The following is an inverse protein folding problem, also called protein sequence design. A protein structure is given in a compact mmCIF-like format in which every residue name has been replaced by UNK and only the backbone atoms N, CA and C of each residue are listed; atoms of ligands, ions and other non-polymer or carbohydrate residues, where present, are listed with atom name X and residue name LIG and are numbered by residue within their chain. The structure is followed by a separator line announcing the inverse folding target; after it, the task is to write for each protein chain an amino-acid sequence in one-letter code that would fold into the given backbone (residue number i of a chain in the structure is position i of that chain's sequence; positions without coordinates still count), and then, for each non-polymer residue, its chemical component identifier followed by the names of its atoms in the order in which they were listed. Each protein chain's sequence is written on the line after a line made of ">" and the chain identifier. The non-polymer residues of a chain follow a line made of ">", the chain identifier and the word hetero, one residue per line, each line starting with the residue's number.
data_IF_273424265216
#
_entry.id   IF_273424265216
#
_cell.length_a   1.000
_cell.length_b   1.000
_cell.length_c   1.000
_cell.angle_alpha   90.00
_cell.angle_beta   90.00
_cell.angle_gamma   90.00
#
_symmetry.space_group_name_H-M   'P 1'
#
loop_
_entity.id
_entity.type
_entity.pdbx_description
1 polymer ?
#
# COMPACT_ATOMS: atom_id res chain seq x y z
N UNK A 1 25.07 -1.87 20.33
CA UNK A 1 25.41 -1.29 19.40
C UNK A 1 26.28 -1.15 18.47
N UNK A 2 26.79 -0.46 17.65
CA UNK A 2 27.61 -0.99 16.63
C UNK A 2 29.07 -0.81 16.61
N UNK A 3 29.58 -1.02 17.32
CA UNK A 3 30.98 -1.69 18.20
C UNK A 3 30.65 -1.46 19.68
N UNK A 4 31.98 -1.46 20.36
CA UNK A 4 31.87 -1.94 21.60
C UNK A 4 31.95 -0.04 22.22
N UNK A 5 31.23 0.33 22.79
CA UNK A 5 31.38 2.18 23.41
C UNK A 5 30.85 2.43 22.57
N UNK A 6 29.80 2.43 21.34
CA UNK A 6 29.07 2.95 20.49
C UNK A 6 27.58 3.20 21.02
N UNK A 7 27.37 4.71 21.17
CA UNK A 7 26.26 5.13 21.06
C UNK A 7 24.77 4.15 20.42
N UNK A 8 25.34 4.76 18.69
CA UNK A 8 24.40 3.80 18.09
C UNK A 8 24.09 2.48 18.04
N UNK A 9 22.60 1.80 17.43
CA UNK A 9 22.84 0.59 17.17
C UNK A 9 23.06 -0.03 15.68
N UNK A 10 23.52 -1.26 15.41
CA UNK A 10 23.77 -1.33 13.87
C UNK A 10 22.38 -1.11 12.70
N UNK A 11 20.91 -1.48 13.68
CA UNK A 11 20.23 -1.25 12.98
C UNK A 11 19.63 -0.04 12.73
N UNK A 12 19.84 1.64 13.63
CA UNK A 12 19.70 2.44 13.42
C UNK A 12 20.74 2.91 12.03
N UNK A 13 21.81 2.62 12.34
CA UNK A 13 22.80 3.07 11.00
C UNK A 13 22.51 2.72 10.13
N UNK A 14 22.09 1.50 9.70
CA UNK A 14 21.75 0.62 8.46
C UNK A 14 20.30 1.39 8.05
N UNK A 15 19.07 1.63 8.68
CA UNK A 15 17.63 1.97 8.30
C UNK A 15 18.55 3.80 7.88
N UNK A 16 19.07 4.32 8.80
CA UNK A 16 19.27 5.69 7.98
C UNK A 16 20.39 6.05 6.50
N UNK A 17 21.43 4.32 6.23
CA UNK A 17 21.75 4.22 5.74
C UNK A 17 21.30 3.98 4.32
N UNK A 18 20.18 3.46 4.53
CA UNK A 18 18.55 2.87 3.50
C UNK A 18 18.01 4.31 3.32
N UNK A 19 17.78 5.20 3.96
CA UNK A 19 16.89 6.23 3.83
C UNK A 19 17.97 7.33 2.92
N UNK A 20 19.29 7.31 2.87
CA UNK A 20 20.22 7.87 2.04
C UNK A 20 20.03 7.37 0.77
N UNK A 21 20.51 6.12 0.92
CA UNK A 21 20.50 5.42 -0.30
C UNK A 21 19.09 5.83 -1.16
N UNK A 22 17.89 6.12 -0.67
CA UNK A 22 16.31 6.01 -1.46
C UNK A 22 16.35 7.34 -1.83
N UNK A 23 16.86 8.69 -0.88
CA UNK A 23 16.64 10.27 -1.22
C UNK A 23 17.50 10.30 -2.36
N UNK A 24 18.77 9.85 -2.08
CA UNK A 24 20.15 9.97 -3.23
C UNK A 24 20.01 9.75 -4.55
N UNK A 25 18.90 8.45 -4.64
CA UNK A 25 19.18 7.87 -5.74
C UNK A 25 20.36 7.05 -6.16
N UNK A 26 20.81 6.37 -4.99
CA UNK A 26 22.43 5.84 -5.01
C UNK A 26 21.91 4.19 -5.62
N UNK A 27 22.84 4.46 -6.52
CA UNK A 27 22.96 2.99 -7.06
C UNK A 27 23.46 1.64 -6.05
N UNK A 28 22.81 0.39 -6.17
CA UNK A 28 23.79 -1.09 -5.48
C UNK A 28 25.33 -0.17 -5.54
N UNK A 29 25.89 -0.39 -6.49
CA UNK A 29 27.17 -0.27 -7.27
C UNK A 29 27.83 0.58 -6.09
N UNK A 30 27.14 1.62 -6.27
CA UNK A 30 28.03 2.66 -4.83
C UNK A 30 27.80 2.64 -3.50
N UNK A 31 26.35 2.28 -3.28
CA UNK A 31 26.19 1.75 -2.15
C UNK A 31 27.36 0.95 -1.35
N UNK A 32 27.14 -0.18 -2.04
CA UNK A 32 28.39 -1.29 -1.76
C UNK A 32 29.78 -0.71 -1.58
N UNK A 33 30.19 0.05 -2.59
CA UNK A 33 31.47 0.52 -2.28
C UNK A 33 31.41 1.75 -1.60
N UNK A 34 30.45 2.39 -0.32
CA UNK A 34 30.48 2.84 0.42
C UNK A 34 30.65 2.52 1.54
N UNK A 35 30.00 0.96 1.72
CA UNK A 35 30.28 0.40 2.30
C UNK A 35 31.44 -0.32 3.03
N UNK A 36 31.88 -0.60 1.76
CA UNK A 36 33.44 -1.39 1.67
C UNK A 36 34.69 -0.20 1.82
N UNK A 37 34.14 1.06 1.74
CA UNK A 37 35.34 1.98 2.37
C UNK A 37 34.78 2.39 3.88
N UNK A 38 33.53 2.36 4.64
CA UNK A 38 33.57 2.64 5.69
C UNK A 38 34.44 1.16 6.67
N UNK A 39 34.04 0.01 5.90
CA UNK A 39 35.27 -0.95 6.47
C UNK A 39 36.52 -0.37 6.86
N UNK A 40 37.35 0.22 6.31
CA UNK A 40 38.52 0.64 6.04
C UNK A 40 38.65 2.02 7.67
N UNK A 41 37.61 2.85 7.90
CA UNK A 41 37.58 3.85 8.80
C UNK A 41 36.92 3.24 10.16
N UNK A 42 36.03 2.33 10.22
CA UNK A 42 35.42 1.98 11.33
C UNK A 42 36.22 1.25 12.26
N UNK A 43 36.11 1.17 13.74
CA UNK A 43 36.60 0.31 14.61
C UNK A 43 37.05 -0.98 14.24
N UNK A 44 37.98 -2.39 14.21
CA UNK A 44 37.82 -3.29 13.95
C UNK A 44 36.57 -4.51 14.28
N UNK A 45 36.36 -4.22 15.54
CA UNK A 45 35.05 -4.82 16.00
C UNK A 45 33.96 -4.63 15.56
N UNK A 46 33.70 -3.56 14.68
CA UNK A 46 32.63 -2.89 14.08
C UNK A 46 31.56 -4.11 13.45
N UNK A 47 30.29 -3.76 13.51
CA UNK A 47 29.08 -5.13 12.72
C UNK A 47 28.31 -4.62 11.37
N UNK A 48 28.95 -3.89 10.99
CA UNK A 48 28.23 -2.53 9.92
C UNK A 48 28.15 -4.08 8.36
N UNK A 49 27.15 -3.93 8.08
CA UNK A 49 27.14 -4.68 6.66
C UNK A 49 27.91 -3.99 5.39
N UNK A 50 28.80 -4.93 4.74
CA UNK A 50 29.77 -4.58 3.79
C UNK A 50 28.75 -4.45 2.52
N UNK A 51 27.70 -4.79 1.92
CA UNK A 51 26.68 -4.44 1.04
C UNK A 51 25.50 -4.10 1.24
N UNK A 52 24.60 -4.02 0.35
CA UNK A 52 23.62 -3.66 0.27
C UNK A 52 22.51 -4.75 0.30
N UNK A 53 22.98 -6.00 0.30
CA UNK A 53 22.18 -7.17 0.19
C UNK A 53 22.52 -7.77 1.65
N UNK A 54 23.05 -7.56 2.66
CA UNK A 54 23.41 -7.68 3.69
C UNK A 54 22.39 -6.85 4.52
N UNK A 55 22.52 -5.67 3.81
CA UNK A 55 22.21 -4.28 4.52
C UNK A 55 20.24 -4.73 4.76
N UNK A 56 19.80 -5.24 3.25
CA UNK A 56 18.69 -5.75 2.84
C UNK A 56 17.71 -7.05 3.97
N UNK A 57 19.04 -7.60 4.49
CA UNK A 57 18.39 -9.04 5.30
C UNK A 57 18.59 -8.51 6.53
N UNK A 58 18.92 -7.66 7.16
CA UNK A 58 19.05 -7.20 8.44
C UNK A 58 17.56 -6.76 8.70
N UNK A 59 17.21 -5.77 7.45
CA UNK A 59 16.13 -4.81 7.66
C UNK A 59 14.59 -5.22 7.25
N UNK A 60 14.84 -6.56 6.86
CA UNK A 60 14.02 -7.49 5.91
C UNK A 60 12.96 -8.02 7.53
N UNK A 61 13.98 -8.08 9.20
CA UNK A 61 13.15 -8.92 9.81
C UNK A 61 12.57 -7.51 10.82
N UNK A 62 12.90 -6.30 10.09
CA UNK A 62 12.33 -4.63 10.86
C UNK A 62 11.53 -4.52 10.02
N UNK A 63 11.31 -5.31 9.07
CA UNK A 63 10.36 -4.49 7.79
C UNK A 63 9.01 -4.62 8.33
N UNK A 64 7.55 -3.81 8.07
CA UNK A 64 6.45 -4.28 8.56
C UNK A 64 5.99 -5.25 7.31
N UNK A 65 5.39 -6.22 8.23
CA UNK A 65 4.64 -7.83 7.18
C UNK A 65 4.55 -7.43 5.98
N UNK A 66 5.34 -7.73 5.00
CA UNK A 66 4.15 -7.42 3.18
C UNK A 66 3.93 -8.97 3.02
N UNK A 67 2.56 -9.20 2.48
CA UNK A 67 2.01 -10.47 1.70
C UNK A 67 2.17 -10.35 0.76
N UNK A 68 2.84 -10.91 0.17
CA UNK A 68 3.09 -10.82 -1.36
C UNK A 68 2.30 -11.57 -1.88
N UNK A 69 1.06 -11.11 -3.15
CA UNK A 69 -0.23 -12.17 -3.19
C UNK A 69 -0.18 -11.74 -4.38
N UNK A 70 0.33 -12.90 -5.81
CA UNK A 70 0.64 -13.32 -6.92
C UNK A 70 -0.95 -13.14 -7.70
N UNK A 71 -0.74 -12.16 -8.50
CA UNK A 71 -1.73 -11.52 -9.82
C UNK A 71 -1.97 -11.49 -11.23
N UNK A 72 -3.18 -11.76 -11.06
CA UNK A 72 -3.44 -12.42 -13.17
C UNK A 72 -2.35 -10.84 -13.79
N UNK A 73 -1.49 -11.67 -15.01
CA UNK A 73 -0.91 -10.83 -15.41
C UNK A 73 -2.07 -8.99 -16.21
N UNK A 74 -2.63 -9.45 -16.39
CA UNK A 74 -3.88 -8.25 -16.69
C UNK A 74 -4.32 -7.72 -15.26
N UNK A 75 -4.15 -7.84 -14.19
CA UNK A 75 -4.91 -7.67 -13.23
C UNK A 75 -6.44 -8.02 -12.90
N UNK A 76 -7.02 -8.99 -13.03
CA UNK A 76 -8.71 -9.02 -12.82
C UNK A 76 -8.42 -9.67 -12.41
N UNK A 77 -7.64 -10.68 -11.66
CA UNK A 77 -7.21 -11.68 -10.86
C UNK A 77 -6.30 -11.75 -9.58
N UNK A 78 -6.48 -11.84 -8.48
CA UNK A 78 -5.46 -12.17 -7.33
C UNK A 78 -5.53 -13.25 -7.14
N UNK A 79 -4.83 -14.07 -7.32
CA UNK A 79 -4.58 -16.07 -6.68
C UNK A 79 -4.51 -16.02 -4.77
N UNK A 80 -5.57 -15.67 -4.31
CA UNK A 80 -5.80 -16.24 -3.01
C UNK A 80 -6.62 -16.37 -2.25
N UNK A 81 -6.90 -17.36 -1.12
CA UNK A 81 -8.58 -18.00 -1.01
C UNK A 81 -8.04 -19.49 -1.99
N UNK A 82 -9.28 -19.36 -2.43
CA UNK A 82 -9.96 -20.61 -3.51
C UNK A 82 -8.86 -20.28 -5.05
N UNK A 83 -8.23 -19.20 -4.70
CA UNK A 83 -7.75 -19.36 -6.29
C UNK A 83 -6.51 -19.26 -6.52
N UNK A 84 -5.98 -20.00 -4.80
CA UNK A 84 -4.56 -19.93 -4.78
C UNK A 84 -3.70 -21.26 -6.12
N UNK A 85 -4.40 -22.20 -5.85
CA UNK A 85 -4.21 -23.40 -6.68
C UNK A 85 -4.06 -23.26 -8.31
N UNK A 86 -5.09 -22.22 -8.64
CA UNK A 86 -5.01 -21.88 -10.20
C UNK A 86 -4.11 -21.80 -10.81
N UNK A 87 -3.65 -21.98 -12.13
CA UNK A 87 -2.68 -21.67 -12.84
C UNK A 87 -2.91 -20.27 -14.25
N UNK A 88 -4.23 -20.44 -14.45
CA UNK A 88 -4.65 -19.42 -15.14
C UNK A 88 -5.97 -18.94 -14.45
N UNK A 89 -5.95 -17.23 -15.02
CA UNK A 89 -7.26 -16.87 -14.62
C UNK A 89 -8.60 -16.82 -15.30
N UNK A 90 -9.25 -17.01 -14.07
CA UNK A 90 -10.65 -16.79 -14.31
C UNK A 90 -11.50 -16.38 -15.23
N UNK A 91 -10.77 -14.89 -15.56
CA UNK A 91 -11.47 -14.11 -16.49
C UNK A 91 -10.95 -13.47 -17.63
N UNK A 92 -9.71 -13.80 -18.22
CA UNK A 92 -8.86 -13.71 -19.37
C UNK A 92 -8.27 -14.63 -19.49
N UNK A 93 -7.91 -15.81 -19.41
CA UNK A 93 -7.12 -17.12 -19.26
C UNK A 93 -6.08 -17.31 -19.61
N UNK A 94 -5.34 -16.02 -19.05
CA UNK A 94 -3.81 -15.98 -19.10
C UNK A 94 -3.19 -16.74 -17.83
N UNK A 95 -2.09 -17.28 -17.65
CA UNK A 95 -1.51 -17.67 -16.71
C UNK A 95 -0.74 -16.38 -15.99
N UNK A 96 -0.34 -16.57 -14.63
CA UNK A 96 0.34 -15.43 -13.69
C UNK A 96 1.47 -16.03 -13.70
N UNK A 97 1.88 -17.07 -14.46
CA UNK A 97 3.83 -17.22 -14.24
C UNK A 97 4.47 -17.31 -16.00
N UNK A 98 5.45 -17.45 -16.17
CA UNK A 98 6.14 -17.61 -17.14
C UNK A 98 6.28 -19.01 -17.52
N UNK A 99 5.46 -19.86 -18.36
CA UNK A 99 5.51 -21.25 -18.29
C UNK A 99 6.64 -22.13 -19.06
N UNK A 100 7.31 -21.14 -20.43
CA UNK A 100 8.94 -21.21 -20.75
C UNK A 100 10.30 -20.95 -19.51
N UNK A 101 9.87 -21.28 -18.32
CA UNK A 101 10.69 -21.39 -17.43
C UNK A 101 10.38 -22.59 -16.48
N UNK A 102 9.29 -23.13 -16.74
CA UNK A 102 8.95 -24.41 -15.96
C UNK A 102 9.49 -25.74 -17.11
N UNK A 103 9.98 -25.73 -18.07
CA UNK A 103 10.73 -26.34 -19.02
C UNK A 103 12.23 -26.94 -18.27
N UNK A 104 12.42 -26.48 -16.86
CA UNK A 104 13.50 -26.84 -16.53
C UNK A 104 12.99 -27.33 -14.93
N UNK A 105 12.37 -29.05 -15.23
CA UNK A 105 12.10 -29.24 -13.99
C UNK A 105 12.10 -29.11 -12.15
N UNK A 106 13.07 -28.03 -12.06
CA UNK A 106 13.49 -27.66 -10.68
C UNK A 106 13.19 -26.57 -10.51
N UNK A 107 12.95 -26.02 -11.54
CA UNK A 107 12.89 -24.20 -10.97
C UNK A 107 11.41 -23.63 -10.61
N UNK A 108 11.59 -23.11 -9.71
CA UNK A 108 9.83 -22.54 -8.62
C UNK A 108 9.47 -21.64 -9.76
N UNK A 109 7.86 -21.17 -9.91
CA UNK A 109 7.35 -20.63 -10.45
C UNK A 109 7.05 -18.85 -10.25
N UNK A 110 7.71 -18.50 -11.63
CA UNK A 110 8.25 -17.03 -11.52
C UNK A 110 6.60 -16.10 -11.90
N UNK A 111 6.22 -15.41 -10.56
CA UNK A 111 4.73 -14.68 -11.26
C UNK A 111 5.37 -13.36 -12.32
N UNK A 112 4.18 -13.16 -13.08
CA UNK A 112 4.33 -12.06 -14.01
C UNK A 112 4.11 -10.82 -12.62
N UNK A 113 2.89 -10.54 -11.95
CA UNK A 113 2.55 -9.67 -11.06
C UNK A 113 2.40 -9.88 -9.62
N UNK A 114 3.22 -9.61 -8.75
CA UNK A 114 3.17 -9.55 -7.47
C UNK A 114 2.63 -8.18 -7.32
N UNK A 115 0.94 -8.21 -6.01
CA UNK A 115 0.67 -6.82 -5.67
C UNK A 115 1.30 -6.95 -3.79
N UNK A 116 1.88 -6.10 -3.17
CA UNK A 116 2.36 -6.31 -2.18
C UNK A 116 1.41 -5.57 -0.87
N UNK A 117 0.76 -6.41 -0.43
CA UNK A 117 -0.30 -5.98 0.76
C UNK A 117 0.42 -6.07 2.26
N UNK A 118 -0.09 -5.17 2.93
CA UNK A 118 0.66 -4.48 4.69
C UNK A 118 -0.33 -4.62 5.32
N UNK A 119 -0.50 -5.66 6.00
CA UNK A 119 -1.78 -6.33 6.78
C UNK A 119 -2.04 -5.07 7.92
N UNK A 120 -3.18 -4.70 8.13
CA UNK A 120 -3.64 -3.73 8.96
C UNK A 120 -3.53 -4.42 10.50
N UNK A 121 -4.12 -5.48 10.79
CA UNK A 121 -4.37 -5.99 11.93
C UNK A 121 -3.17 -5.71 13.02
N UNK A 122 -2.01 -6.35 12.64
CA UNK A 122 -0.40 -6.21 13.65
C UNK A 122 -0.24 -5.11 13.90
N UNK A 123 -0.76 -3.91 12.51
CA UNK A 123 -0.31 -2.46 13.01
C UNK A 123 -1.13 -1.61 14.09
N UNK A 124 -2.42 -2.72 14.30
CA UNK A 124 -3.31 -1.63 15.46
C UNK A 124 -3.38 -2.54 16.59
N UNK A 125 -2.51 -3.53 16.73
CA UNK A 125 -2.03 -4.00 17.79
C UNK A 125 -1.81 -3.32 18.88
N UNK A 126 -1.35 -1.88 19.32
CA UNK A 126 -0.65 -1.50 20.25
C UNK A 126 -1.98 -0.60 20.37
N UNK A 127 -2.68 -0.36 19.70
CA UNK A 127 -3.96 0.58 20.35
C UNK A 127 -4.64 0.16 21.62
N UNK A 128 -4.91 1.23 22.30
CA UNK A 128 -5.47 0.90 23.93
C UNK A 128 -7.24 0.85 23.35
N UNK A 129 -7.47 0.94 22.28
CA UNK A 129 -9.16 1.02 22.15
C UNK A 129 -9.52 0.74 20.75
N UNK A 130 -10.87 0.96 20.38
CA UNK A 130 -11.91 0.73 19.05
C UNK A 130 -10.64 1.84 18.25
N UNK A 131 -10.77 1.40 17.10
CA UNK A 131 -10.13 2.34 15.36
C UNK A 131 -11.04 2.99 14.96
N UNK A 132 -11.06 4.20 14.69
CA UNK A 132 -11.71 5.26 13.38
C UNK A 132 -11.09 4.55 12.42
N UNK A 133 -11.23 4.62 11.39
CA UNK A 133 -10.48 4.94 10.37
C UNK A 133 -11.23 5.78 8.99
N UNK A 134 -10.20 6.56 8.05
CA UNK A 134 -10.72 6.60 6.85
C UNK A 134 -9.80 6.29 5.76
N UNK A 135 -10.59 6.25 4.68
CA UNK A 135 -9.55 5.34 3.45
C UNK A 135 -9.55 6.63 2.45
N UNK A 136 -8.03 6.75 2.09
CA UNK A 136 -8.03 7.78 1.11
C UNK A 136 -7.53 6.43 -0.34
N UNK A 137 -7.93 6.75 -1.39
CA UNK A 137 -7.29 6.10 -2.60
C UNK A 137 -7.39 7.51 -3.70
N UNK A 138 -5.77 7.61 -4.17
CA UNK A 138 -5.90 8.90 -4.87
C UNK A 138 -4.62 8.34 -5.79
N UNK A 139 -4.92 8.83 -7.26
CA UNK A 139 -4.06 8.28 -7.89
C UNK A 139 -2.54 9.62 -8.29
N UNK A 140 -1.01 9.52 -7.79
CA UNK A 140 -0.50 10.64 -7.82
C UNK A 140 0.96 10.12 -9.66
N UNK A 141 1.13 10.85 -9.90
CA UNK A 141 2.51 11.05 -10.74
C UNK A 141 3.69 11.38 -10.36
N UNK A 142 4.36 10.27 -9.75
CA UNK A 142 5.73 10.76 -9.17
C UNK A 142 6.67 11.41 -10.15
N UNK A 143 6.51 11.07 -11.34
CA UNK A 143 7.64 12.08 -12.02
C UNK A 143 6.60 12.95 -13.19
N UNK A 144 6.78 14.21 -12.56
CA UNK A 144 6.15 15.15 -13.71
C UNK A 144 6.59 15.38 -15.06
N UNK A 145 5.53 15.64 -16.12
CA UNK A 145 6.36 16.27 -17.23
C UNK A 145 7.07 15.67 -18.08
N UNK A 146 8.01 14.74 -17.94
CA UNK A 146 9.23 14.74 -18.53
C UNK A 146 9.06 12.98 -18.67
N UNK A 147 8.73 12.29 -18.05
CA UNK A 147 9.16 10.63 -18.25
C UNK A 147 7.09 10.44 -18.60
N UNK A 148 6.90 9.42 -19.16
CA UNK A 148 6.46 8.28 -19.64
C UNK A 148 4.87 8.31 -18.51
N UNK A 149 3.87 8.82 -18.72
CA UNK A 149 3.06 8.61 -17.66
C UNK A 149 2.79 7.18 -17.05
N UNK A 150 3.37 7.62 -15.94
CA UNK A 150 3.10 6.31 -14.70
C UNK A 150 2.52 6.93 -13.14
N UNK A 151 1.04 6.28 -13.23
CA UNK A 151 0.52 6.36 -12.34
C UNK A 151 0.55 5.86 -10.92
N UNK A 152 0.60 5.95 -9.32
CA UNK A 152 0.63 5.61 -8.52
C UNK A 152 -0.17 5.97 -7.67
N UNK A 153 -0.64 4.55 -7.01
CA UNK A 153 -2.13 4.45 -6.74
C UNK A 153 -1.97 3.65 -5.40
N UNK A 154 -1.46 4.81 -4.29
CA UNK A 154 -1.23 4.48 -2.68
C UNK A 154 -3.15 4.26 -2.02
N UNK A 155 -3.22 3.14 -1.75
CA UNK A 155 -4.19 2.93 -0.82
C UNK A 155 -4.17 3.52 0.35
N UNK A 156 -4.48 3.89 1.40
CA UNK A 156 -4.11 4.53 2.57
C UNK A 156 -5.02 4.48 3.71
N UNK A 157 -5.27 4.65 4.86
CA UNK A 157 -5.86 4.05 6.04
C UNK A 157 -5.13 5.38 6.70
N UNK A 158 -5.88 6.29 7.79
CA UNK A 158 -5.79 7.26 8.53
C UNK A 158 -6.58 6.85 9.67
N UNK A 159 -5.85 6.98 11.14
CA UNK A 159 -6.16 6.80 12.54
C UNK A 159 -7.20 8.04 12.82
N UNK A 160 -8.17 8.28 13.02
CA UNK A 160 -8.98 8.98 13.42
C UNK A 160 -9.55 8.61 14.86
N UNK A 161 -8.66 8.45 15.67
CA UNK A 161 -8.26 8.17 17.12
C UNK A 161 -7.70 9.29 17.55
N UNK A 162 -7.28 10.24 17.34
CA UNK A 162 -6.44 11.17 17.33
C UNK A 162 -7.09 12.61 17.04
N UNK A 163 -6.68 13.71 17.76
CA UNK A 163 -7.06 15.32 16.71
C UNK A 163 -6.73 15.74 15.39
N UNK A 164 -7.72 16.07 14.84
CA UNK A 164 -6.93 16.39 13.84
C UNK A 164 -5.81 16.89 13.11
N UNK A 165 -4.91 17.90 14.14
CA UNK A 165 -3.25 18.01 14.20
C UNK A 165 -2.72 17.01 14.22
N UNK A 166 -2.84 16.18 14.78
CA UNK A 166 -2.04 14.40 15.39
C UNK A 166 -2.05 13.44 14.18
N UNK A 167 -3.65 12.88 14.13
CA UNK A 167 -3.88 12.08 12.71
C UNK A 167 -3.50 12.34 11.72
N UNK A 168 -2.99 13.75 11.22
CA UNK A 168 -2.13 13.68 9.94
C UNK A 168 -0.68 13.23 9.80
N UNK A 169 -0.33 12.67 11.22
CA UNK A 169 1.34 12.20 11.28
C UNK A 169 1.16 10.95 10.66
N UNK A 170 2.42 10.66 10.47
CA UNK A 170 3.16 9.70 9.40
C UNK A 170 2.64 8.46 10.65
N UNK A 171 2.69 7.76 11.82
CA UNK A 171 2.40 7.36 12.34
C UNK A 171 1.16 6.99 12.61
N UNK A 172 0.43 7.83 12.26
CA UNK A 172 -1.15 7.17 12.03
C UNK A 172 -1.96 6.84 10.53
N UNK A 173 -1.03 7.35 10.00
CA UNK A 173 -0.82 7.00 8.07
C UNK A 173 -0.54 5.63 7.86
N UNK A 174 -1.18 4.71 7.34
CA UNK A 174 -1.32 3.52 7.35
C UNK A 174 -1.11 3.43 5.61
N UNK A 175 -0.41 2.79 4.96
CA UNK A 175 0.21 2.55 3.42
C UNK A 175 -0.69 1.10 3.61
N UNK A 176 -1.37 0.58 2.85
CA UNK A 176 -2.04 -0.52 3.13
C UNK A 176 -1.15 -1.48 1.46
N UNK A 177 -1.73 -0.69 0.26
CA UNK A 177 -1.11 -1.33 -0.99
C UNK A 177 -0.58 -0.10 -1.98
N UNK A 178 0.21 -0.51 -2.61
CA UNK A 178 1.15 0.36 -3.57
C UNK A 178 0.83 -0.27 -4.77
N UNK A 179 0.12 0.37 -5.66
CA UNK A 179 -0.55 0.02 -7.24
C UNK A 179 0.66 0.70 -8.24
N UNK A 180 1.82 0.69 -8.86
CA UNK A 180 2.63 0.94 -9.51
C UNK A 180 1.23 0.36 -10.98
N UNK A 181 0.89 1.30 -11.83
CA UNK A 181 0.38 1.31 -12.85
C UNK A 181 0.53 2.52 -14.34
N UNK A 182 0.86 2.02 -15.20
CA UNK A 182 1.41 3.36 -16.53
C UNK A 182 -0.41 3.83 -17.25
N UNK A 183 -1.27 3.44 -16.81
CA UNK A 183 -2.67 3.34 -17.48
C UNK A 183 -3.57 3.50 -16.19
N UNK A 184 -3.46 3.44 -15.20
CA UNK A 184 -4.39 4.00 -14.11
C UNK A 184 -4.93 2.57 -14.12
N UNK A 185 -5.36 2.14 -12.46
CA UNK A 185 -5.95 0.87 -12.31
C UNK A 185 -7.58 0.93 -12.58
N UNK A 186 -8.05 1.93 -13.03
CA UNK A 186 -9.47 2.01 -13.83
C UNK A 186 -10.66 1.04 -12.97
N UNK A 187 -11.12 0.59 -13.52
CA UNK A 187 -11.92 -0.46 -12.70
C UNK A 187 -11.28 -1.69 -12.03
N UNK A 188 -10.30 -2.05 -12.14
CA UNK A 188 -9.45 -3.29 -11.83
C UNK A 188 -9.39 -2.50 -10.29
N UNK A 189 -9.63 -1.63 -9.68
CA UNK A 189 -9.14 -1.21 -7.80
C UNK A 189 -9.83 -1.92 -6.96
N UNK A 190 -11.01 -2.82 -7.14
CA UNK A 190 -11.83 -3.73 -6.70
C UNK A 190 -11.09 -4.95 -6.38
N UNK A 191 -10.11 -5.30 -7.42
CA UNK A 191 -9.65 -6.75 -7.31
C UNK A 191 -8.53 -6.39 -6.35
N UNK A 192 -8.06 -5.20 -5.98
CA UNK A 192 -6.62 -4.70 -5.54
C UNK A 192 -7.26 -4.63 -4.42
N UNK A 193 -8.28 -3.81 -3.59
CA UNK A 193 -8.27 -3.41 -2.47
C UNK A 193 -9.31 -5.35 -2.07
N UNK A 194 -9.49 -5.85 -2.72
CA UNK A 194 -9.97 -7.38 -2.15
C UNK A 194 -9.25 -7.67 -0.68
N UNK A 195 -8.14 -7.84 -0.66
CA UNK A 195 -7.63 -8.42 0.79
C UNK A 195 -8.25 -7.36 1.75
N UNK A 196 -8.28 -6.15 1.81
CA UNK A 196 -8.10 -4.91 2.50
C UNK A 196 -9.95 -4.64 3.18
N UNK A 197 -10.58 -5.12 2.19
CA UNK A 197 -11.96 -5.15 2.42
C UNK A 197 -12.58 -6.15 2.81
N UNK A 198 -11.79 -7.24 3.13
CA UNK A 198 -12.00 -8.65 3.88
C UNK A 198 -11.07 -8.17 5.42
N UNK A 199 -10.23 -7.75 4.98
CA UNK A 199 -9.25 -7.58 6.39
C UNK A 199 -10.58 -6.46 7.85
N UNK A 200 -10.74 -5.57 6.70
CA UNK A 200 -11.91 -4.31 7.65
C UNK A 200 -13.26 -4.84 8.66
N UNK A 201 -13.90 -6.28 7.29
CA UNK A 201 -14.99 -6.90 7.50
C UNK A 201 -14.48 -7.86 8.64
N UNK A 202 -13.45 -8.16 8.54
CA UNK A 202 -13.36 -9.05 9.95
C UNK A 202 -12.90 -8.38 11.32
N UNK A 203 -12.36 -7.10 10.70
CA UNK A 203 -12.03 -5.97 12.33
C UNK A 203 -13.33 -5.62 12.48
N UNK A 204 -14.28 -5.76 11.99
CA UNK A 204 -15.84 -4.91 12.50
C UNK A 204 -16.49 -5.48 13.24
N UNK A 205 -16.66 -7.49 12.30
CA UNK A 205 -17.49 -7.97 12.74
C UNK A 205 -16.89 -8.78 13.67
N UNK A 206 -15.30 -9.28 13.88
CA UNK A 206 -15.18 -10.26 14.92
C UNK A 206 -13.99 -9.76 15.67
N UNK A 207 -13.58 -8.72 15.39
CA UNK A 207 -12.66 -7.65 16.03
C UNK A 207 -11.05 -8.53 16.34
N UNK A 208 -9.92 -8.02 16.94
CA UNK A 208 -9.01 -8.80 17.14
C UNK A 208 -8.61 -8.56 18.59
N UNK A 209 -7.96 -9.58 19.50
CA UNK A 209 -7.80 -9.64 20.72
C UNK A 209 -6.60 -8.65 20.97
N UNK A 210 -6.76 -7.58 21.40
CA UNK A 210 -5.90 -6.79 22.08
C UNK A 210 -5.30 -6.51 23.54
N UNK A 211 -4.34 -5.95 23.86
CA UNK A 211 -3.77 -5.73 25.46
C UNK A 211 -3.70 -4.48 25.29
N UNK A 212 -4.11 -3.66 26.13
CA UNK A 212 -4.25 -2.55 26.31
C UNK A 212 -2.72 -2.29 27.50
N UNK A 213 -1.64 -1.80 27.08
CA UNK A 213 -0.26 -1.94 27.90
C UNK A 213 -0.47 -0.76 29.14
N UNK A 214 -1.50 0.29 28.94
CA UNK A 214 -1.90 1.54 30.07
C UNK A 214 -2.84 0.71 31.03
N UNK A 215 -3.84 0.15 31.04
CA UNK A 215 -4.55 -0.69 31.82
C UNK A 215 -3.80 -2.02 32.12
N UNK A 216 -2.99 -2.96 31.35
CA UNK A 216 -2.76 -4.07 31.97
C UNK A 216 -3.96 -5.07 31.83
N UNK A 217 -5.03 -4.72 30.64
CA UNK A 217 -6.52 -5.51 30.42
C UNK A 217 -6.16 -5.97 28.94
N UNK A 218 -6.55 -6.79 28.90
CA UNK A 218 -7.07 -7.61 27.25
C UNK A 218 -8.66 -7.39 26.77
N UNK A 219 -9.02 -6.96 25.54
CA UNK A 219 -10.05 -6.81 25.33
C UNK A 219 -10.07 -6.63 23.73
N UNK A 220 -11.64 -6.82 22.96
CA UNK A 220 -11.57 -7.06 21.82
C UNK A 220 -11.35 -5.99 20.86
N UNK A 221 -10.92 -5.64 20.68
CA UNK A 221 -10.54 -4.31 19.11
C UNK A 221 -11.29 -4.37 18.23
N UNK A 222 -12.04 -3.62 17.61
CA UNK A 222 -13.00 -3.03 16.56
C UNK A 222 -12.42 -2.11 15.90
N UNK A 223 -12.89 -2.35 14.56
CA UNK A 223 -12.48 -1.09 14.02
C UNK A 223 -13.48 -0.93 12.73
N UNK A 224 -14.19 0.55 12.71
CA UNK A 224 -15.16 1.27 12.17
C UNK A 224 -14.38 2.04 10.96
N UNK A 225 -14.55 2.01 9.77
CA UNK A 225 -14.00 2.84 8.53
C UNK A 225 -15.46 3.80 8.38
N UNK A 226 -15.01 5.02 9.12
CA UNK A 226 -16.22 6.34 8.72
C UNK A 226 -16.26 6.71 7.65
N UNK A 227 -15.31 6.80 6.96
CA UNK A 227 -15.51 7.64 5.00
C UNK A 227 -14.07 7.33 4.46
N UNK A 228 -14.49 7.38 3.16
CA UNK A 228 -13.79 7.62 2.26
C UNK A 228 -12.71 9.24 1.51
N UNK A 229 -12.26 9.27 1.95
CA UNK A 229 -11.33 10.36 1.65
C UNK A 229 -10.97 10.32 -0.28
N UNK A 230 -11.55 10.59 -1.31
CA UNK A 230 -11.18 10.89 -2.25
C UNK A 230 -12.19 11.32 -3.29
N UNK A 231 -11.13 12.40 -4.54
CA UNK A 231 -11.39 13.09 -5.14
C UNK A 231 -12.28 12.27 -5.98
N UNK A 232 -13.34 13.12 -7.12
CA UNK A 232 -14.32 12.97 -7.79
C UNK A 232 -14.27 12.08 -8.42
N UNK A 233 -12.36 11.62 -8.98
CA UNK A 233 -11.95 11.02 -10.02
C UNK A 233 -11.89 9.36 -9.29
N UNK A 234 -10.90 9.33 -7.75
CA UNK A 234 -11.33 7.88 -7.75
C UNK A 234 -12.04 7.43 -6.80
N UNK A 235 -13.09 8.67 -6.36
CA UNK A 235 -14.72 8.32 -5.79
C UNK A 235 -15.41 7.70 -7.20
N UNK A 236 -15.69 7.98 -8.07
CA UNK A 236 -16.27 7.52 -8.87
C UNK A 236 -15.61 5.65 -9.90
N UNK A 237 -14.40 5.50 -9.20
CA UNK A 237 -13.42 4.44 -9.67
C UNK A 237 -13.99 3.22 -8.63
N UNK A 238 -13.77 3.42 -7.53
CA UNK A 238 -14.43 2.67 -6.07
C UNK A 238 -15.82 2.23 -6.19
N UNK A 239 -16.25 3.24 -6.28
CA UNK A 239 -18.17 3.05 -6.00
C UNK A 239 -18.51 3.11 -7.13
N UNK A 240 -17.70 2.38 -8.61
CA UNK A 240 -17.98 2.39 -10.48
C UNK A 240 -19.48 3.44 -10.56
N UNK A 241 -18.72 4.33 -9.93
CA UNK A 241 -20.26 5.65 -10.39
C UNK A 241 -20.07 6.74 -11.58
N UNK A 242 -20.89 6.65 -12.16
CA UNK A 242 -20.73 7.54 -13.76
C UNK A 242 -20.08 8.73 -13.17
N UNK A 243 -19.40 9.51 -13.74
CA UNK A 243 -18.68 10.59 -13.29
C UNK A 243 -18.87 11.58 -14.62
N UNK A 244 -19.37 11.02 -15.51
CA UNK A 244 -19.35 11.96 -17.45
C UNK A 244 -20.88 11.82 -17.83
N UNK A 245 -22.09 11.87 -16.69
CA UNK A 245 -23.46 12.21 -16.75
C UNK A 245 -24.26 13.22 -15.90
N UNK A 246 -25.50 12.94 -16.30
CA UNK A 246 -26.34 14.08 -15.26
C UNK A 246 -26.23 13.35 -14.09
N UNK A 247 -25.82 11.85 -14.01
CA UNK A 247 -26.07 11.01 -12.43
C UNK A 247 -24.91 11.45 -11.49
N UNK A 248 -23.85 12.10 -12.10
CA UNK A 248 -22.12 12.81 -11.39
C UNK A 248 -22.53 12.85 -9.48
N UNK A 249 -23.27 13.74 -9.16
CA UNK A 249 -23.20 13.40 -8.03
C UNK A 249 -23.43 12.60 -7.27
N UNK A 250 -22.45 12.34 -6.30
CA UNK A 250 -22.64 11.42 -5.47
C UNK A 250 -23.31 11.44 -4.19
N UNK A 251 -23.88 12.67 -4.03
CA UNK A 251 -24.66 12.86 -2.54
C UNK A 251 -26.37 12.86 -3.48
N UNK A 252 -26.84 13.51 -4.17
CA UNK A 252 -27.88 13.65 -4.58
C UNK A 252 -28.10 12.69 -5.52
N UNK A 253 -27.30 11.79 -6.52
CA UNK A 253 -27.87 10.65 -7.15
C UNK A 253 -28.45 11.02 -8.65
N UNK A 254 -29.76 10.29 -8.24
CA UNK A 254 -30.55 10.49 -9.47
C UNK A 254 -31.16 11.59 -9.33
N UNK A 255 -31.25 11.79 -7.96
CA UNK A 255 -32.33 13.39 -7.28
C UNK A 255 -31.09 14.89 -8.00
N UNK A 256 -30.18 14.94 -8.19
CA UNK A 256 -29.29 15.69 -8.74
C UNK A 256 -30.27 16.51 -10.32
N UNK A 257 -30.40 17.65 -10.06
CA UNK A 257 -30.76 18.60 -10.79
C UNK A 257 -29.25 18.90 -12.24
N UNK A 258 -29.22 17.94 -13.17
CA UNK A 258 -28.41 18.57 -13.30
C UNK A 258 -28.83 18.13 -15.34
N UNK A 259 -27.35 18.90 -16.53
CA UNK A 259 -28.29 19.13 -17.61
C UNK A 259 -27.01 19.34 -18.09
N UNK A 260 -26.76 19.06 -19.68
CA UNK A 260 -26.06 19.31 -21.05
C UNK A 260 -26.59 20.90 -21.22
N UNK A 261 -25.30 21.72 -21.25
CA UNK A 261 -25.01 22.94 -22.00
C UNK A 261 -25.29 22.14 -23.78
N UNK A 262 -26.16 23.09 -24.75
CA UNK A 262 -26.09 22.62 -26.28
C UNK A 262 -24.90 22.66 -27.27
N UNK A 263 -23.89 23.23 -26.56
CA UNK A 263 -22.75 23.06 -27.43
C UNK A 263 -21.34 23.17 -26.31
N UNK A 264 -21.85 22.24 -25.05
CA UNK A 264 -20.63 22.00 -24.18
C UNK A 264 -20.80 20.28 -23.87
N UNK A 265 -20.07 19.18 -23.58
CA UNK A 265 -19.64 17.99 -23.41
C UNK A 265 -19.94 18.20 -21.95
N UNK A 266 -19.67 19.06 -21.43
CA UNK A 266 -19.70 18.77 -19.64
C UNK A 266 -21.36 19.01 -19.49
N UNK A 267 -21.61 17.92 -18.31
CA UNK A 267 -22.69 18.29 -17.48
C UNK A 267 -22.41 19.33 -16.30
N UNK A 268 -23.93 19.85 -16.17
CA UNK A 268 -23.89 20.93 -15.25
C UNK A 268 -24.60 20.47 -14.39
N UNK A 269 -24.49 21.31 -12.74
CA UNK A 269 -25.56 20.72 -11.50
C UNK A 269 -25.90 22.08 -11.62
N UNK A 270 -27.48 21.98 -10.24
CA UNK A 270 -27.62 23.34 -9.99
C UNK A 270 -28.28 22.60 -9.03
N UNK A 271 -28.27 23.56 -7.57
CA UNK A 271 -28.79 23.81 -6.40
C UNK A 271 -28.22 22.70 -5.54
N UNK A 272 -27.25 21.71 -5.66
CA UNK A 272 -26.31 21.05 -5.38
C UNK A 272 -25.78 21.74 -3.69
N UNK A 273 -26.65 22.33 -2.81
CA UNK A 273 -26.15 22.98 -1.34
C UNK A 273 -25.84 21.79 -0.31
N UNK A 274 -24.81 22.39 -0.16
CA UNK A 274 -24.26 21.21 1.17
C UNK A 274 -25.44 21.43 2.74
#
# INVERSE_FOLDING_TARGET
>A
SLWNDCTQTQLASVAELVNIKAEGHISKRIYDRISQWADHILPCDHIMPLDYYNTKKLIRDLGLPVENIDACRNGYMLYLKDRIDLDYCKFCGEAWYNPAREQNSNRKKTPYVILGYLPLTPRLQSEACNVKLGLCMDGFAPHGQYCRTYSYWPIILISYNLLPEMCMSSEYIFLMIAIPDPSNPKRLIDVYIESLIEELQNLWHVGVLTHDNTKNETFTMCVALMWTVNDLHAYGMVSRWSKASVMGCPVYMEDAHAFYLQNGRNAYYFDCHR
#
